data_IF_130571283385
#
_entry.id   IF_130571283385
#
_cell.length_a   1.000
_cell.length_b   1.000
_cell.length_c   1.000
_cell.angle_alpha   90.00
_cell.angle_beta   90.00
_cell.angle_gamma   90.00
#
_symmetry.space_group_name_H-M   'P 1'
#
loop_
_entity.id
_entity.type
_entity.pdbx_description
1 polymer ?
#
# COMPACT_ATOMS: atom_id res chain seq x y z
N UNK A 1 3.20 27.23 78.05
CA UNK A 1 3.73 27.38 76.23
C UNK A 1 5.45 27.24 76.85
N UNK A 2 5.87 26.36 75.87
CA UNK A 2 7.82 26.36 76.19
C UNK A 2 7.63 26.20 74.44
N UNK A 3 8.91 27.08 74.15
CA UNK A 3 9.29 27.45 72.80
C UNK A 3 10.12 26.29 71.89
N UNK A 4 9.58 26.22 70.76
CA UNK A 4 9.82 24.83 69.85
C UNK A 4 11.25 25.06 69.46
N UNK A 5 12.32 24.94 69.74
CA UNK A 5 13.76 25.00 69.66
C UNK A 5 14.04 24.16 68.07
N UNK A 6 13.90 24.51 66.68
CA UNK A 6 14.23 24.15 65.42
C UNK A 6 15.65 23.70 65.69
N UNK A 7 16.02 22.77 65.54
CA UNK A 7 17.25 22.22 65.29
C UNK A 7 17.57 22.05 63.37
N UNK A 8 18.35 22.83 62.81
CA UNK A 8 18.75 22.58 60.70
C UNK A 8 19.98 21.33 61.36
N UNK A 9 19.46 19.76 61.15
CA UNK A 9 20.14 19.14 60.12
C UNK A 9 19.98 18.99 59.07
N UNK A 10 21.37 19.53 58.62
CA UNK A 10 21.47 18.85 56.95
C UNK A 10 21.67 17.90 56.87
N UNK A 11 20.65 16.59 56.33
CA UNK A 11 21.26 15.54 55.42
C UNK A 11 21.35 15.02 53.73
N UNK A 12 22.62 15.30 53.90
CA UNK A 12 23.89 15.30 52.62
C UNK A 12 23.01 13.72 52.24
N UNK A 13 21.92 13.91 51.29
CA UNK A 13 21.62 12.45 50.23
C UNK A 13 22.75 12.45 49.62
N UNK A 14 23.62 11.18 49.29
CA UNK A 14 24.40 11.32 48.20
C UNK A 14 23.36 11.19 47.14
N UNK A 15 24.10 11.47 46.27
CA UNK A 15 23.17 11.92 45.20
C UNK A 15 24.16 10.71 43.73
N UNK A 16 23.51 9.41 43.96
CA UNK A 16 24.20 8.23 42.81
C UNK A 16 23.88 8.73 41.53
N UNK A 17 24.62 9.20 41.18
CA UNK A 17 24.95 9.65 39.77
C UNK A 17 24.96 8.18 38.92
N UNK A 18 23.49 7.70 38.53
CA UNK A 18 22.99 6.50 37.72
C UNK A 18 23.69 7.19 36.32
N UNK A 19 24.93 6.46 35.49
CA UNK A 19 25.78 6.95 34.51
C UNK A 19 24.51 5.96 33.36
N UNK A 20 24.42 7.57 32.11
CA UNK A 20 23.58 7.50 31.41
C UNK A 20 23.56 6.28 30.71
N UNK A 21 23.44 5.03 30.49
CA UNK A 21 23.59 3.68 29.84
C UNK A 21 22.70 4.09 28.30
N UNK A 22 23.52 4.64 27.40
CA UNK A 22 23.26 4.58 26.26
C UNK A 22 22.55 3.31 25.66
N UNK A 23 21.11 3.14 25.06
CA UNK A 23 20.60 2.02 24.64
C UNK A 23 21.81 1.37 23.42
N UNK A 24 21.27 0.11 22.98
CA UNK A 24 22.67 -0.57 22.75
C UNK A 24 21.74 -0.05 21.21
N UNK A 25 22.48 -0.01 20.22
CA UNK A 25 22.10 0.32 18.85
C UNK A 25 21.21 -0.52 18.32
N UNK A 26 20.32 0.30 17.36
CA UNK A 26 19.17 -1.14 17.09
C UNK A 26 19.52 -2.09 16.17
N UNK A 27 19.44 -3.31 16.13
CA UNK A 27 19.41 -4.24 15.05
C UNK A 27 18.35 -4.09 14.06
N UNK A 28 18.76 -3.57 13.02
CA UNK A 28 17.86 -2.56 11.79
C UNK A 28 17.49 -4.46 11.18
N UNK A 29 18.43 -5.11 10.76
CA UNK A 29 18.38 -6.39 10.23
C UNK A 29 17.24 -7.27 10.98
N UNK A 30 17.27 -7.40 12.20
CA UNK A 30 16.36 -8.19 13.10
C UNK A 30 14.89 -7.59 13.27
N UNK A 31 14.59 -6.56 13.18
CA UNK A 31 13.72 -5.37 13.46
C UNK A 31 12.86 -5.39 11.93
N UNK A 32 14.05 -5.27 10.77
CA UNK A 32 12.99 -5.26 9.61
C UNK A 32 12.42 -6.84 9.16
N UNK A 33 13.38 -7.96 9.38
CA UNK A 33 13.35 -8.38 9.03
C UNK A 33 11.85 -9.63 9.54
N UNK A 34 11.00 -8.96 10.57
CA UNK A 34 10.00 -9.49 11.11
C UNK A 34 8.92 -9.18 10.47
N UNK A 35 8.98 -8.56 9.35
CA UNK A 35 7.99 -7.76 8.36
C UNK A 35 7.84 -8.70 6.97
N UNK A 36 9.39 -9.48 6.85
CA UNK A 36 8.86 -10.43 5.60
C UNK A 36 8.02 -10.90 5.15
N UNK A 37 7.23 -10.46 3.83
CA UNK A 37 6.03 -11.31 3.74
C UNK A 37 6.47 -12.44 2.79
N UNK A 38 5.84 -13.81 3.82
CA UNK A 38 6.23 -14.57 2.45
C UNK A 38 4.06 -15.43 2.42
N UNK A 39 4.58 -15.68 0.71
CA UNK A 39 3.18 -16.11 0.19
C UNK A 39 3.40 -17.52 -0.06
N UNK A 40 2.53 -18.45 -0.16
CA UNK A 40 2.82 -20.04 0.00
C UNK A 40 1.42 -20.48 -1.12
N UNK A 41 1.66 -20.97 -2.08
CA UNK A 41 -0.16 -21.24 -2.31
C UNK A 41 0.66 -22.68 -3.08
N UNK A 42 -0.80 -23.89 -2.96
CA UNK A 42 -0.33 -24.90 -4.20
C UNK A 42 -0.74 -24.99 -5.28
N UNK A 43 -1.88 -23.65 -5.33
CA UNK A 43 -2.46 -23.30 -6.38
C UNK A 43 -3.27 -22.02 -6.22
N UNK A 44 -2.67 -21.34 -7.21
CA UNK A 44 -3.37 -19.73 -7.52
C UNK A 44 -4.90 -19.96 -7.94
N UNK A 45 -5.82 -19.36 -7.50
CA UNK A 45 -6.94 -18.78 -7.96
C UNK A 45 -7.05 -17.33 -8.22
N UNK A 46 -7.28 -17.27 -9.42
CA UNK A 46 -7.61 -15.61 -9.72
C UNK A 46 -8.24 -14.42 -8.81
N UNK A 47 -9.57 -15.42 -8.54
CA UNK A 47 -10.50 -14.90 -7.90
C UNK A 47 -9.94 -14.17 -6.30
N UNK A 48 -9.20 -15.21 -5.45
CA UNK A 48 -8.21 -15.37 -4.47
C UNK A 48 -7.09 -14.47 -4.22
N UNK A 49 -6.51 -14.99 -5.57
CA UNK A 49 -4.62 -14.66 -5.34
C UNK A 49 -4.19 -12.97 -5.97
N UNK A 50 -5.90 -12.16 -6.34
CA UNK A 50 -5.91 -10.76 -7.03
C UNK A 50 -5.34 -10.04 -5.32
N UNK A 51 -5.42 -10.41 -4.85
CA UNK A 51 -5.28 -9.60 -2.77
C UNK A 51 -3.91 -9.87 -2.92
N UNK A 52 -3.18 -10.84 -3.44
CA UNK A 52 -1.34 -11.24 -3.44
C UNK A 52 -0.82 -10.85 -3.42
N UNK A 53 -1.23 -9.26 -4.29
CA UNK A 53 -0.48 -8.76 -5.02
C UNK A 53 0.40 -7.55 -3.81
N UNK A 54 1.80 -7.66 -3.97
CA UNK A 54 2.87 -7.09 -3.16
C UNK A 54 3.51 -5.74 -3.45
N UNK A 55 2.90 -4.84 -2.59
CA UNK A 55 3.13 -3.20 -2.68
C UNK A 55 4.40 -2.62 -2.19
N UNK A 56 5.65 -2.47 -2.62
CA UNK A 56 6.85 -1.73 -1.91
C UNK A 56 7.59 -0.61 -2.20
N UNK A 57 7.41 0.32 -1.22
CA UNK A 57 7.52 1.85 -1.55
C UNK A 57 8.16 2.16 -0.66
N UNK A 58 8.81 3.67 -0.94
CA UNK A 58 9.78 4.54 0.28
C UNK A 58 9.23 6.13 0.47
N UNK A 59 7.84 5.80 -0.05
CA UNK A 59 7.02 7.25 0.29
C UNK A 59 7.05 7.86 -1.03
N UNK A 60 7.89 8.32 -2.03
CA UNK A 60 7.91 8.78 -2.90
C UNK A 60 7.68 7.84 -4.18
N UNK A 61 7.76 6.64 -4.44
CA UNK A 61 7.47 5.91 -5.37
C UNK A 61 6.93 4.28 -5.13
N UNK A 62 5.97 3.64 -5.59
CA UNK A 62 5.70 2.21 -4.92
C UNK A 62 5.66 1.35 -5.88
N UNK A 63 5.99 0.32 -6.02
CA UNK A 63 5.64 -0.57 -6.84
C UNK A 63 4.93 -2.30 -6.42
N UNK A 64 4.07 -2.39 -7.59
CA UNK A 64 2.85 -3.18 -7.18
C UNK A 64 3.24 -4.73 -8.30
N UNK A 65 3.76 -5.53 -7.20
CA UNK A 65 4.43 -6.70 -7.81
C UNK A 65 3.22 -8.09 -7.48
N UNK A 66 2.64 -8.81 -8.88
CA UNK A 66 2.57 -10.44 -8.49
C UNK A 66 3.43 -11.47 -8.10
N UNK A 67 2.89 -12.32 -8.18
CA UNK A 67 3.95 -13.47 -7.56
C UNK A 67 4.91 -13.99 -8.40
N UNK A 68 5.20 -13.47 -9.79
CA UNK A 68 6.53 -13.60 -10.39
C UNK A 68 7.30 -12.14 -10.05
N UNK A 69 6.90 -11.54 -9.20
CA UNK A 69 8.08 -10.30 -8.71
C UNK A 69 7.56 -8.93 -9.53
N UNK A 70 7.26 -9.50 -10.34
CA UNK A 70 6.69 -8.65 -11.48
C UNK A 70 5.63 -7.54 -11.73
N UNK A 71 5.39 -7.04 -13.00
CA UNK A 71 3.72 -6.95 -13.36
C UNK A 71 3.30 -7.68 -14.79
N UNK A 72 3.87 -8.62 -14.37
CA UNK A 72 3.60 -9.41 -15.53
C UNK A 72 2.23 -10.06 -15.84
N UNK A 73 1.46 -10.61 -14.96
CA UNK A 73 -0.03 -10.95 -14.80
C UNK A 73 -0.96 -9.46 -15.16
N UNK A 74 -0.65 -8.13 -15.20
CA UNK A 74 -1.70 -7.28 -14.99
C UNK A 74 -3.05 -7.42 -15.49
N UNK A 75 -2.80 -8.26 -16.74
CA UNK A 75 -4.52 -8.44 -16.98
C UNK A 75 -4.98 -9.52 -16.26
N UNK A 76 -4.50 -10.48 -15.88
CA UNK A 76 -5.57 -11.13 -14.95
C UNK A 76 -5.91 -9.79 -13.33
N UNK A 77 -4.88 -9.08 -13.29
CA UNK A 77 -5.34 -8.25 -11.46
C UNK A 77 -5.81 -7.24 -12.22
N UNK A 78 -6.05 -6.99 -13.43
CA UNK A 78 -6.59 -5.57 -14.13
C UNK A 78 -8.22 -5.45 -14.03
N UNK A 79 -8.91 -6.55 -13.37
CA UNK A 79 -10.35 -6.86 -13.15
C UNK A 79 -10.95 -5.57 -12.27
N UNK A 80 -12.85 -5.39 -12.29
CA UNK A 80 -12.70 -4.31 -12.32
C UNK A 80 -13.35 -3.80 -10.18
N UNK A 81 -12.88 -5.59 -9.63
CA UNK A 81 -13.01 -5.08 -8.40
C UNK A 81 -11.14 -5.74 -7.52
N UNK A 82 -10.28 -5.99 -8.37
CA UNK A 82 -8.69 -6.27 -8.38
C UNK A 82 -8.33 -5.10 -7.91
N UNK A 83 -7.12 -5.10 -7.21
CA UNK A 83 -5.70 -4.51 -7.12
C UNK A 83 -4.89 -4.25 -8.27
N UNK A 84 -4.49 -3.74 -9.14
CA UNK A 84 -4.46 -3.75 -10.37
C UNK A 84 -2.70 -3.47 -10.79
N UNK A 85 -1.66 -4.15 -11.16
CA UNK A 85 -0.38 -3.90 -11.05
C UNK A 85 -0.14 -2.77 -11.65
N UNK A 86 0.47 -1.89 -10.44
CA UNK A 86 1.26 -0.33 -11.50
C UNK A 86 1.89 0.20 -10.45
N UNK A 87 2.64 1.06 -11.13
CA UNK A 87 3.79 1.93 -10.56
C UNK A 87 3.24 2.99 -9.72
N UNK A 88 3.14 3.22 -8.49
CA UNK A 88 3.02 4.94 -8.40
C UNK A 88 4.03 5.49 -7.77
N UNK A 89 3.99 6.98 -8.12
CA UNK A 89 5.27 8.02 -7.82
C UNK A 89 4.89 9.38 -7.66
N UNK A 90 5.60 10.33 -7.16
CA UNK A 90 5.36 11.71 -6.70
C UNK A 90 5.32 12.48 -8.05
N UNK A 91 6.50 12.12 -9.18
CA UNK A 91 7.15 12.62 -10.68
C UNK A 91 5.88 12.22 -11.37
N UNK A 92 5.18 10.65 -11.36
CA UNK A 92 4.28 10.14 -12.10
C UNK A 92 2.68 11.36 -12.09
N UNK A 93 2.41 12.08 -11.57
CA UNK A 93 1.18 13.09 -11.24
C UNK A 93 1.24 13.44 -13.09
N UNK A 94 0.35 12.76 -13.61
CA UNK A 94 -0.15 13.47 -15.01
C UNK A 94 -1.81 13.96 -14.84
N UNK A 95 -2.19 15.25 -15.36
CA UNK A 95 -3.36 15.89 -15.28
C UNK A 95 -3.88 15.10 -16.35
N UNK A 96 -4.88 13.44 -16.74
CA UNK A 96 -5.61 13.69 -17.65
C UNK A 96 -6.45 14.68 -18.13
N UNK A 97 -7.03 15.03 -18.91
CA UNK A 97 -7.66 15.83 -19.52
C UNK A 97 -9.02 15.29 -18.83
N UNK A 98 -9.61 15.93 -18.35
CA UNK A 98 -11.26 15.32 -17.94
C UNK A 98 -11.89 15.04 -18.86
N UNK A 99 -12.08 15.32 -20.07
CA UNK A 99 -13.04 14.41 -21.13
C UNK A 99 -12.53 13.34 -20.87
N UNK A 100 -11.17 13.19 -21.26
CA UNK A 100 -11.05 11.58 -20.84
C UNK A 100 -10.98 10.80 -20.01
N UNK A 101 -11.77 11.37 -18.55
CA UNK A 101 -12.54 10.51 -18.19
C UNK A 101 -13.94 10.88 -18.15
N UNK A 102 -14.48 11.27 -19.64
CA UNK A 102 -16.17 11.09 -19.84
C UNK A 102 -17.04 12.31 -19.01
N UNK A 103 -16.23 12.68 -18.06
CA UNK A 103 -16.94 14.51 -17.19
C UNK A 103 -17.15 15.63 -17.56
N UNK A 104 -18.13 16.18 -17.13
CA UNK A 104 -18.90 17.40 -17.50
C UNK A 104 -17.15 18.39 -17.34
N UNK A 105 -17.49 19.36 -18.12
CA UNK A 105 -15.90 20.46 -18.06
C UNK A 105 -16.34 20.56 -16.41
N UNK A 106 -17.53 21.29 -16.34
CA UNK A 106 -17.88 22.21 -15.12
C UNK A 106 -17.23 21.47 -13.75
N UNK A 107 -16.56 20.16 -13.48
CA UNK A 107 -16.61 19.68 -12.83
C UNK A 107 -14.69 19.70 -12.52
N UNK A 108 -14.36 20.77 -13.50
CA UNK A 108 -13.05 20.90 -13.32
C UNK A 108 -12.63 22.18 -13.56
N UNK A 109 -11.35 23.04 -12.71
CA UNK A 109 -10.68 24.14 -12.99
C UNK A 109 -10.07 24.38 -14.35
N UNK A 110 -9.81 25.08 -14.90
CA UNK A 110 -9.24 25.33 -16.41
C UNK A 110 -7.80 24.91 -16.09
N UNK A 111 -6.96 24.33 -15.37
CA UNK A 111 -5.65 23.80 -15.67
C UNK A 111 -6.01 21.98 -14.85
N UNK A 112 -6.92 21.68 -15.16
CA UNK A 112 -7.39 20.45 -15.12
C UNK A 112 -7.46 19.75 -14.06
N UNK A 113 -7.25 20.43 -13.02
CA UNK A 113 -7.73 19.91 -11.62
C UNK A 113 -9.44 19.85 -10.64
N UNK A 114 -9.76 19.02 -10.22
CA UNK A 114 -10.83 18.76 -9.94
C UNK A 114 -11.44 19.89 -9.27
N UNK A 115 -12.54 20.68 -9.36
CA UNK A 115 -13.50 21.83 -9.34
C UNK A 115 -14.75 20.94 -7.92
N UNK A 116 -13.61 20.20 -6.96
CA UNK A 116 -14.36 20.22 -5.87
C UNK A 116 -13.21 20.17 -4.67
N UNK A 117 -14.00 20.52 -3.43
CA UNK A 117 -13.95 20.84 -1.89
C UNK A 117 -13.65 19.80 -1.32
N UNK A 118 -13.31 19.34 -0.24
CA UNK A 118 -13.81 18.75 1.39
C UNK A 118 -15.20 18.78 1.33
N UNK A 119 -15.50 19.88 1.15
CA UNK A 119 -17.25 20.42 1.41
C UNK A 119 -17.94 19.59 0.16
N UNK A 120 -17.93 19.49 -0.49
CA UNK A 120 -18.41 19.06 -2.16
C UNK A 120 -18.49 17.49 -1.65
N UNK A 121 -17.83 16.80 -1.01
CA UNK A 121 -17.59 15.21 -0.78
C UNK A 121 -18.17 14.56 0.50
N UNK A 122 -19.37 13.78 0.23
CA UNK A 122 -19.91 12.89 1.16
C UNK A 122 -18.88 11.83 1.85
N UNK A 123 -18.39 12.60 3.32
CA UNK A 123 -17.30 11.02 3.46
C UNK A 123 -17.79 9.96 4.20
N UNK A 124 -17.92 9.00 4.44
CA UNK A 124 -18.49 8.21 5.61
C UNK A 124 -17.17 7.64 6.56
N UNK A 125 -17.36 7.51 7.78
CA UNK A 125 -16.55 7.02 8.43
C UNK A 125 -16.69 5.68 9.01
N UNK A 126 -15.88 4.79 9.19
CA UNK A 126 -16.12 3.55 9.89
C UNK A 126 -15.36 3.23 11.01
N UNK A 127 -15.42 2.43 11.70
CA UNK A 127 -14.38 1.86 12.49
C UNK A 127 -13.97 1.02 12.11
N UNK A 128 -12.20 0.44 11.68
CA UNK A 128 -11.74 0.00 10.71
C UNK A 128 -11.22 -1.32 11.67
N UNK A 129 -11.50 -1.21 13.34
CA UNK A 129 -11.34 -2.60 14.33
C UNK A 129 -12.76 -2.99 15.38
N UNK A 130 -13.94 -3.31 14.52
CA UNK A 130 -14.96 -3.46 15.09
C UNK A 130 -14.54 -4.41 16.76
N UNK A 131 -14.78 -3.60 17.54
CA UNK A 131 -14.31 -4.33 19.11
C UNK A 131 -13.42 -4.19 19.66
N UNK A 132 -12.08 -3.91 18.60
CA UNK A 132 -10.97 -3.53 18.98
C UNK A 132 -10.09 -2.00 19.55
N UNK A 133 -11.45 -1.07 19.29
CA UNK A 133 -11.26 0.55 19.72
C UNK A 133 -12.66 0.94 19.10
N UNK A 134 -12.41 2.24 19.61
CA UNK A 134 -13.58 3.41 19.20
C UNK A 134 -12.87 4.61 18.63
N UNK A 135 -12.30 4.03 16.99
CA UNK A 135 -11.89 5.27 16.28
C UNK A 135 -12.10 5.05 15.09
N UNK A 136 -13.04 5.58 14.74
CA UNK A 136 -13.73 5.94 13.59
C UNK A 136 -12.72 6.73 12.49
N UNK A 137 -12.63 6.02 11.20
CA UNK A 137 -11.39 6.79 10.44
C UNK A 137 -12.12 7.19 9.33
N UNK A 138 -12.53 8.56 8.62
CA UNK A 138 -12.91 9.20 7.25
C UNK A 138 -12.46 7.98 6.46
N UNK A 139 -12.66 7.43 5.48
CA UNK A 139 -11.82 6.75 4.33
C UNK A 139 -12.71 6.30 2.75
N UNK A 140 -14.35 6.47 3.31
CA UNK A 140 -15.21 6.07 2.11
C UNK A 140 -15.87 6.93 1.29
N UNK A 141 -15.88 7.19 0.38
CA UNK A 141 -16.38 8.48 -0.43
C UNK A 141 -17.47 7.49 -1.14
N UNK A 142 -18.97 8.28 -0.83
CA UNK A 142 -19.84 7.69 -1.27
C UNK A 142 -20.20 8.02 -2.23
N UNK A 143 -20.00 7.44 -3.59
CA UNK A 143 -19.80 7.89 -4.68
C UNK A 143 -20.83 7.28 -5.45
N UNK A 144 -21.71 6.46 -5.10
CA UNK A 144 -22.76 6.06 -6.03
C UNK A 144 -24.76 7.20 -5.47
N UNK A 145 -24.18 7.38 -4.09
CA UNK A 145 -25.43 8.65 -3.88
C UNK A 145 -25.02 9.89 -3.74
N UNK A 146 -24.43 10.61 -3.64
CA UNK A 146 -24.02 11.92 -3.50
C UNK A 146 -22.29 12.27 -4.37
N UNK A 147 -22.02 11.91 -5.09
CA UNK A 147 -21.34 12.32 -6.09
C UNK A 147 -21.20 11.82 -7.68
N UNK A 148 -20.56 12.60 -8.62
CA UNK A 148 -21.12 11.72 -9.82
C UNK A 148 -19.66 10.86 -10.33
N UNK A 149 -20.33 9.70 -10.82
CA UNK A 149 -19.52 8.47 -10.86
C UNK A 149 -18.38 8.86 -11.63
N UNK A 150 -18.24 9.23 -12.45
CA UNK A 150 -17.40 9.64 -12.97
C UNK A 150 -16.53 10.90 -12.01
N UNK A 151 -16.55 11.17 -11.47
CA UNK A 151 -15.52 12.12 -10.39
C UNK A 151 -15.06 11.42 -9.57
N UNK A 152 -15.36 10.41 -9.24
CA UNK A 152 -15.05 9.43 -8.32
C UNK A 152 -14.19 8.30 -9.58
N UNK A 153 -14.74 8.23 -10.03
CA UNK A 153 -13.86 7.25 -11.07
C UNK A 153 -12.34 7.86 -11.29
N UNK A 154 -12.66 9.14 -11.58
CA UNK A 154 -11.53 10.03 -11.70
C UNK A 154 -10.45 10.24 -10.79
N UNK A 155 -10.92 10.32 -9.10
CA UNK A 155 -10.18 9.88 -8.13
C UNK A 155 -10.06 8.46 -7.85
N UNK A 156 -10.15 7.69 -8.49
CA UNK A 156 -9.95 5.98 -7.92
C UNK A 156 -8.57 5.68 -9.03
N UNK A 157 -8.89 6.31 -10.85
CA UNK A 157 -7.86 5.90 -11.35
C UNK A 157 -6.88 7.08 -11.50
N UNK A 158 -7.01 8.14 -10.55
CA UNK A 158 -6.10 9.43 -11.10
C UNK A 158 -5.85 10.03 -9.54
N UNK A 159 -4.92 10.22 -8.91
CA UNK A 159 -3.67 10.23 -9.73
C UNK A 159 -2.84 8.65 -9.30
N UNK A 160 -1.23 8.79 -10.06
CA UNK A 160 -0.32 7.55 -9.63
C UNK A 160 -0.74 6.68 -9.84
N UNK A 161 -0.80 5.78 -10.77
CA UNK A 161 -0.92 4.50 -11.39
C UNK A 161 -0.62 4.27 -12.55
N UNK A 162 0.82 4.82 -13.13
CA UNK A 162 1.46 4.34 -13.92
C UNK A 162 1.65 3.44 -14.39
N UNK A 163 1.90 2.54 -16.24
CA UNK A 163 2.71 1.41 -16.35
C UNK A 163 4.28 1.69 -17.03
N UNK A 164 5.15 1.29 -16.45
CA UNK A 164 6.51 1.83 -16.90
C UNK A 164 7.12 0.96 -17.76
N UNK A 165 6.41 -0.15 -18.49
CA UNK A 165 6.66 -1.40 -18.93
C UNK A 165 6.44 -2.90 -18.19
N UNK A 166 6.15 -3.56 -19.02
CA UNK A 166 5.84 -5.20 -18.52
C UNK A 166 6.60 -5.66 -19.69
N UNK A 167 6.95 -6.63 -18.59
CA UNK A 167 7.38 -8.53 -18.98
C UNK A 167 6.80 -9.24 -18.80
N UNK A 168 6.46 -9.95 -19.68
CA UNK A 168 5.55 -11.46 -19.34
C UNK A 168 6.20 -12.46 -20.09
N UNK A 169 5.88 -13.60 -19.55
CA UNK A 169 6.67 -15.07 -20.05
C UNK A 169 5.62 -15.37 -20.73
N UNK A 170 6.34 -16.20 -21.48
CA UNK A 170 5.90 -16.89 -22.43
C UNK A 170 6.40 -18.41 -21.88
N UNK A 171 5.61 -19.87 -21.95
CA UNK A 171 5.96 -21.14 -21.26
C UNK A 171 5.76 -22.08 -22.24
N UNK A 172 6.51 -23.18 -22.76
CA UNK A 172 6.49 -24.14 -23.62
C UNK A 172 4.80 -24.74 -23.49
N UNK A 173 4.22 -25.28 -23.97
CA UNK A 173 3.05 -25.86 -24.21
C UNK A 173 3.14 -27.37 -23.72
N UNK A 174 3.71 -27.85 -24.01
CA UNK A 174 4.28 -29.15 -23.57
C UNK A 174 5.84 -29.17 -22.71
N UNK A 175 5.93 -29.33 -21.47
CA UNK A 175 7.51 -29.09 -20.85
C UNK A 175 8.86 -30.02 -21.35
N UNK A 176 8.23 -31.13 -21.75
CA UNK A 176 8.68 -32.05 -22.54
C UNK A 176 9.20 -31.41 -23.90
N UNK A 177 8.58 -30.69 -24.82
CA UNK A 177 8.79 -30.34 -25.86
C UNK A 177 9.17 -29.09 -26.27
N UNK A 178 10.40 -28.62 -25.83
CA UNK A 178 11.26 -26.86 -25.61
C UNK A 178 11.11 -26.25 -26.58
N UNK A 179 11.50 -26.89 -27.56
CA UNK A 179 11.01 -26.05 -29.40
C UNK A 179 9.57 -26.45 -29.92
N UNK A 180 9.00 -26.56 -28.78
CA UNK A 180 7.25 -26.80 -29.58
C UNK A 180 6.62 -25.43 -29.09
N UNK A 181 5.78 -25.16 -29.53
CA UNK A 181 4.62 -23.86 -29.43
C UNK A 181 4.52 -23.39 -27.84
N UNK A 182 4.94 -22.16 -28.02
CA UNK A 182 4.79 -21.14 -26.81
C UNK A 182 3.53 -20.79 -26.32
N UNK A 183 3.54 -20.08 -25.01
CA UNK A 183 1.58 -19.44 -24.49
C UNK A 183 2.19 -18.88 -23.48
N UNK A 184 1.29 -17.55 -23.75
CA UNK A 184 1.17 -16.74 -22.48
C UNK A 184 1.21 -17.33 -20.85
N UNK A 185 2.19 -17.10 -20.05
CA UNK A 185 2.13 -17.69 -18.81
C UNK A 185 0.38 -17.31 -18.39
N UNK A 186 -0.53 -18.09 -17.75
CA UNK A 186 -1.46 -17.81 -17.46
C UNK A 186 -1.49 -17.99 -15.61
N UNK A 187 -2.57 -17.50 -14.55
CA UNK A 187 -1.89 -17.57 -12.95
C UNK A 187 -2.62 -19.08 -12.91
N UNK A 188 -3.60 -19.47 -13.64
CA UNK A 188 -4.27 -20.74 -13.27
C UNK A 188 -3.03 -22.00 -13.50
N UNK A 189 -2.25 -21.76 -14.03
CA UNK A 189 -1.10 -22.65 -14.48
C UNK A 189 -0.09 -22.80 -13.42
N UNK A 190 0.27 -21.93 -12.67
CA UNK A 190 0.98 -21.78 -11.68
C UNK A 190 0.85 -22.89 -10.17
N UNK A 191 1.84 -23.30 -9.94
CA UNK A 191 1.64 -24.06 -8.99
C UNK A 191 2.66 -24.09 -7.78
N UNK A 192 2.28 -25.25 -6.73
CA UNK A 192 3.61 -24.86 -5.56
C UNK A 192 4.26 -23.68 -5.80
N UNK A 193 3.52 -22.23 -5.52
CA UNK A 193 4.14 -20.80 -5.90
C UNK A 193 4.78 -20.57 -4.33
N UNK A 194 6.13 -19.96 -4.05
CA UNK A 194 6.62 -19.61 -3.02
C UNK A 194 7.18 -18.15 -3.38
N UNK A 195 6.77 -17.46 -2.77
CA UNK A 195 7.03 -16.16 -3.00
C UNK A 195 7.40 -15.41 -1.49
N UNK A 196 8.99 -14.82 -1.45
CA UNK A 196 9.43 -13.87 -0.22
C UNK A 196 9.68 -12.76 -0.53
N UNK A 197 9.38 -11.74 0.45
CA UNK A 197 9.87 -10.86 -0.01
C UNK A 197 10.07 -10.32 0.97
N UNK A 198 12.26 -10.33 0.93
CA UNK A 198 12.86 -9.62 2.17
C UNK A 198 13.14 -8.42 2.05
N UNK A 199 12.59 -7.70 3.22
CA UNK A 199 12.86 -5.61 3.07
C UNK A 199 14.08 -5.82 3.56
N UNK A 200 15.50 -6.03 3.79
CA UNK A 200 16.89 -5.98 3.95
C UNK A 200 17.14 -6.00 2.96
N UNK A 201 17.22 -6.87 2.43
CA UNK A 201 18.13 -7.17 0.75
C UNK A 201 17.22 -6.74 -0.14
N UNK A 202 16.41 -6.44 -0.58
CA UNK A 202 15.46 -6.23 -1.68
C UNK A 202 15.30 -7.36 -2.41
#
# INVERSE_FOLDING_TARGET
HAPMTWRSGLALLPLVIGGLVSPPPIDRRTVVGRHDVQLRHEQLDPVATRWDALTVGNGEFAFTADVTGLQSLNRTYRQPEAFPLYTMSNWGWHTPDPAAAGCPHRLFHGNGTLNYTYADVQIRSRDPRPGKGNRTVPYQFDCRAHNPPCACDFLYRFPARVNLGQLAFVLPVDARQPAGPFRPLELRRIRATQQRLDLYTG
#
